data_IF_596437124769
#
_entry.id   IF_596437124769
#
_cell.length_a   1.000
_cell.length_b   1.000
_cell.length_c   1.000
_cell.angle_alpha   90.00
_cell.angle_beta   90.00
_cell.angle_gamma   90.00
#
_symmetry.space_group_name_H-M   'P 1'
#
loop_
_entity.id
_entity.type
_entity.pdbx_description
1 polymer ?
#
# COMPACT_ATOMS: atom_id res chain seq x y z
N UNK A 1 -43.02 -7.26 -3.75
CA UNK A 1 -42.08 -6.71 -4.19
C UNK A 1 -40.54 -6.53 -3.99
N UNK A 2 -39.92 -7.91 -3.43
CA UNK A 2 -38.89 -8.21 -2.51
C UNK A 2 -37.80 -9.13 -3.88
N UNK A 3 -38.41 -9.65 -4.70
CA UNK A 3 -37.51 -10.21 -5.82
C UNK A 3 -37.28 -9.54 -7.39
N UNK A 4 -37.20 -8.28 -7.20
CA UNK A 4 -37.09 -7.50 -8.04
C UNK A 4 -35.86 -6.87 -7.54
N UNK A 5 -35.10 -6.55 -6.93
CA UNK A 5 -34.19 -5.57 -6.57
C UNK A 5 -32.50 -6.56 -6.54
N UNK A 6 -32.69 -8.07 -6.53
CA UNK A 6 -31.90 -8.57 -6.61
C UNK A 6 -30.85 -9.01 -7.85
N UNK A 7 -31.43 -8.70 -9.20
CA UNK A 7 -31.70 -8.51 -10.65
C UNK A 7 -30.95 -7.13 -10.57
N UNK A 8 -31.00 -6.34 -10.40
CA UNK A 8 -30.39 -4.96 -10.68
C UNK A 8 -29.10 -4.60 -10.10
N UNK A 9 -28.73 -5.10 -8.69
CA UNK A 9 -27.14 -5.30 -8.47
C UNK A 9 -26.48 -6.22 -9.14
N UNK A 10 -26.96 -7.34 -9.74
CA UNK A 10 -25.98 -8.54 -10.52
C UNK A 10 -25.62 -7.71 -11.85
N UNK A 11 -25.61 -7.03 -12.56
CA UNK A 11 -25.70 -6.12 -13.98
C UNK A 11 -24.77 -5.34 -13.25
N UNK A 12 -24.76 -4.57 -12.63
CA UNK A 12 -23.22 -3.53 -12.34
C UNK A 12 -22.39 -3.93 -11.51
N UNK A 13 -22.07 -5.45 -11.31
CA UNK A 13 -21.02 -5.98 -10.84
C UNK A 13 -20.28 -7.18 -12.45
N UNK A 14 -20.89 -7.11 -13.38
CA UNK A 14 -20.82 -7.76 -14.52
C UNK A 14 -20.20 -6.69 -15.51
N UNK A 15 -20.29 -5.41 -15.48
CA UNK A 15 -19.38 -4.53 -15.90
C UNK A 15 -17.99 -3.89 -15.54
N UNK A 16 -17.48 -4.83 -14.56
CA UNK A 16 -15.95 -4.55 -14.38
C UNK A 16 -14.97 -6.04 -15.25
N UNK A 17 -15.49 -6.90 -16.07
CA UNK A 17 -15.07 -7.53 -16.79
C UNK A 17 -15.33 -7.41 -18.09
N UNK A 18 -14.14 -7.01 -19.23
CA UNK A 18 -13.63 -7.21 -20.32
C UNK A 18 -14.57 -5.68 -20.94
N UNK A 19 -13.26 -4.85 -21.17
CA UNK A 19 -12.60 -4.43 -22.46
C UNK A 19 -11.18 -4.55 -21.92
N UNK A 20 -10.94 -5.72 -22.35
CA UNK A 20 -8.98 -5.82 -22.73
C UNK A 20 -9.51 -6.32 -24.34
N UNK A 21 -10.07 -5.40 -25.23
CA UNK A 21 -10.04 -6.09 -26.48
C UNK A 21 -9.09 -5.08 -27.05
N UNK A 22 -8.31 -5.57 -27.89
CA UNK A 22 -7.04 -4.62 -28.90
C UNK A 22 -6.27 -3.62 -28.14
N UNK A 23 -5.08 -4.36 -27.82
CA UNK A 23 -3.18 -3.21 -27.70
C UNK A 23 -2.79 -3.84 -28.87
N UNK A 24 -4.04 -3.91 -30.23
CA UNK A 24 -2.82 -3.97 -31.45
C UNK A 24 -2.31 -2.69 -31.59
N UNK A 25 -1.08 -3.23 -31.94
CA UNK A 25 0.18 -3.35 -31.37
C UNK A 25 1.55 -3.03 -31.53
N UNK A 26 1.77 -2.11 -30.15
CA UNK A 26 3.54 -1.81 -30.39
C UNK A 26 4.12 -3.07 -30.23
N UNK A 27 4.86 -3.39 -31.23
CA UNK A 27 5.75 -4.70 -31.60
C UNK A 27 7.19 -4.36 -31.93
N UNK A 28 8.19 -4.60 -30.66
CA UNK A 28 9.01 -4.69 -31.32
C UNK A 28 9.92 -6.07 -31.93
N UNK A 29 10.25 -6.02 -32.66
CA UNK A 29 10.91 -7.09 -33.54
C UNK A 29 9.42 -8.46 -33.58
N UNK A 30 8.39 -8.16 -34.19
CA UNK A 30 7.12 -8.88 -33.92
C UNK A 30 7.07 -9.27 -32.33
N UNK A 31 7.27 -8.78 -31.73
CA UNK A 31 6.95 -9.16 -30.20
C UNK A 31 6.20 -8.10 -29.34
N UNK A 32 4.84 -8.32 -28.46
CA UNK A 32 4.45 -7.48 -28.02
C UNK A 32 4.98 -6.72 -27.22
N UNK A 33 4.69 -5.39 -27.36
CA UNK A 33 5.38 -4.04 -26.53
C UNK A 33 4.25 -3.66 -24.73
N UNK A 34 5.04 -4.05 -23.96
CA UNK A 34 4.25 -3.17 -22.63
C UNK A 34 5.17 -2.44 -21.70
N UNK A 35 4.33 -1.31 -20.96
CA UNK A 35 4.79 -0.22 -20.52
C UNK A 35 5.68 -0.75 -19.16
N UNK A 36 6.63 -1.04 -18.74
CA UNK A 36 6.90 -0.26 -17.37
C UNK A 36 6.70 0.92 -16.97
N UNK A 37 5.86 0.50 -15.97
CA UNK A 37 5.12 1.48 -14.62
C UNK A 37 6.17 1.21 -13.48
N UNK A 38 6.73 1.84 -12.48
CA UNK A 38 7.62 1.94 -11.59
C UNK A 38 7.07 3.15 -10.70
N UNK A 39 6.14 3.09 -9.50
CA UNK A 39 6.13 4.07 -8.73
C UNK A 39 5.09 4.80 -9.58
N UNK A 40 3.85 4.56 -9.89
CA UNK A 40 3.12 5.02 -10.68
C UNK A 40 3.46 6.27 -12.04
N UNK A 41 4.87 5.75 -12.15
CA UNK A 41 5.58 6.90 -13.71
C UNK A 41 6.02 6.11 -14.51
N UNK A 42 5.76 6.02 -15.63
CA UNK A 42 6.01 5.11 -16.79
C UNK A 42 8.08 5.40 -17.25
N UNK A 43 8.12 4.40 -16.83
CA UNK A 43 9.55 3.96 -17.30
C UNK A 43 9.98 3.91 -18.47
N UNK A 44 10.50 5.05 -19.63
CA UNK A 44 11.01 5.05 -20.70
C UNK A 44 12.23 4.25 -20.68
N UNK A 45 12.20 3.35 -22.30
CA UNK A 45 13.28 3.05 -22.80
C UNK A 45 13.52 3.66 -23.75
N UNK A 46 15.30 3.69 -23.94
CA UNK A 46 15.75 4.57 -25.05
C UNK A 46 16.12 3.49 -26.26
N UNK A 47 15.97 2.42 -26.32
CA UNK A 47 16.41 1.41 -26.96
C UNK A 47 15.64 0.04 -27.49
N UNK A 48 15.60 -0.80 -26.37
CA UNK A 48 14.48 -2.21 -26.43
C UNK A 48 13.36 -2.01 -25.49
N UNK A 49 12.33 -1.88 -25.62
CA UNK A 49 10.98 -1.41 -24.64
C UNK A 49 10.84 -3.08 -23.75
N UNK A 50 10.32 -3.15 -22.89
CA UNK A 50 9.53 -4.32 -22.38
C UNK A 50 9.23 -4.68 -23.26
N UNK A 51 9.11 -6.26 -23.97
CA UNK A 51 8.15 -7.01 -24.93
C UNK A 51 8.03 -8.59 -24.20
N UNK A 52 7.00 -9.29 -24.78
CA UNK A 52 6.37 -10.53 -24.45
C UNK A 52 7.19 -11.43 -25.11
N UNK A 53 7.64 -12.11 -24.71
CA UNK A 53 8.52 -13.33 -25.52
C UNK A 53 8.23 -14.92 -24.51
N UNK A 54 7.37 -15.58 -25.93
CA UNK A 54 6.67 -16.95 -25.38
C UNK A 54 5.98 -16.86 -24.25
N UNK A 55 5.09 -16.01 -24.29
CA UNK A 55 4.20 -15.85 -22.73
C UNK A 55 4.79 -14.73 -21.79
N UNK A 56 6.45 -14.79 -22.07
CA UNK A 56 6.84 -13.80 -20.70
C UNK A 56 7.00 -12.29 -21.06
N UNK A 57 7.10 -11.91 -19.64
CA UNK A 57 7.22 -10.37 -20.03
C UNK A 57 8.61 -10.32 -19.80
N UNK A 58 9.73 -9.82 -20.78
CA UNK A 58 11.10 -9.61 -20.82
C UNK A 58 11.15 -8.21 -20.65
N UNK A 59 11.86 -7.87 -19.68
CA UNK A 59 12.26 -6.62 -19.08
C UNK A 59 13.92 -6.40 -19.51
N UNK A 60 13.98 -5.73 -20.62
CA UNK A 60 15.52 -5.42 -21.04
C UNK A 60 16.12 -4.38 -19.74
N UNK A 61 17.32 -5.63 -19.04
CA UNK A 61 18.34 -4.79 -17.79
C UNK A 61 18.74 -3.47 -17.71
N UNK A 62 19.17 -2.98 -19.40
CA UNK A 62 19.28 -1.44 -19.13
C UNK A 62 18.46 -0.60 -18.62
N UNK A 63 16.85 -0.86 -18.42
CA UNK A 63 16.11 -0.23 -18.06
C UNK A 63 15.78 -0.07 -16.69
N UNK A 64 16.99 -1.30 -16.10
CA UNK A 64 16.97 -0.94 -14.55
C UNK A 64 17.91 -0.02 -14.38
N UNK A 65 18.59 0.50 -15.07
CA UNK A 65 19.51 2.05 -14.71
C UNK A 65 18.21 3.54 -14.51
N UNK A 66 17.91 2.85 -15.33
CA UNK A 66 16.71 4.37 -15.20
C UNK A 66 15.33 3.86 -13.72
N UNK A 67 16.08 3.28 -13.16
CA UNK A 67 15.60 3.17 -11.68
C UNK A 67 16.51 3.04 -10.36
N UNK A 68 17.98 3.01 -10.75
CA UNK A 68 18.76 3.50 -9.79
C UNK A 68 20.13 2.11 -10.11
N UNK A 69 20.17 1.13 -10.77
CA UNK A 69 21.07 0.32 -10.78
C UNK A 69 22.16 0.53 -12.14
N UNK A 70 23.10 0.42 -11.58
CA UNK A 70 24.41 0.22 -12.46
C UNK A 70 24.51 -1.58 -13.01
N UNK A 71 23.86 -1.55 -14.30
CA UNK A 71 24.70 -2.68 -14.92
C UNK A 71 25.94 -2.90 -15.67
N UNK A 72 26.44 -3.75 -15.17
CA UNK A 72 27.56 -4.59 -16.12
C UNK A 72 27.20 -5.78 -16.11
N UNK A 73 28.38 -6.03 -17.39
CA UNK A 73 28.77 -7.57 -18.20
C UNK A 73 29.89 -7.96 -17.93
N UNK A 74 29.87 -9.48 -17.20
CA UNK A 74 31.46 -10.03 -16.93
C UNK A 74 31.12 -10.96 -17.43
N UNK A 75 31.70 -11.75 -18.66
CA UNK A 75 31.53 -13.02 -19.23
C UNK A 75 30.06 -12.96 -19.69
N UNK A 76 29.81 -14.36 -19.19
CA UNK A 76 27.96 -14.96 -19.17
C UNK A 76 27.53 -14.35 -18.39
N UNK A 77 27.88 -13.45 -17.73
CA UNK A 77 27.09 -13.15 -16.24
C UNK A 77 26.62 -11.45 -17.26
N UNK A 78 25.53 -11.30 -16.40
CA UNK A 78 24.79 -9.64 -16.30
C UNK A 78 24.92 -9.47 -14.93
N UNK A 79 25.48 -8.32 -14.35
CA UNK A 79 25.70 -8.02 -13.13
C UNK A 79 24.89 -6.61 -12.78
N UNK A 80 23.79 -6.65 -11.87
CA UNK A 80 23.31 -5.84 -11.53
C UNK A 80 23.90 -5.28 -10.57
N UNK A 81 24.17 -4.20 -10.00
CA UNK A 81 24.41 -3.92 -8.57
C UNK A 81 23.68 -2.33 -8.49
N UNK A 82 23.27 -2.21 -7.71
CA UNK A 82 22.95 -0.54 -6.80
C UNK A 82 23.61 0.47 -7.76
N UNK A 83 22.98 1.51 -8.10
CA UNK A 83 24.29 2.51 -8.78
C UNK A 83 24.43 3.29 -7.20
N UNK A 84 25.71 2.97 -6.63
CA UNK A 84 26.43 4.31 -5.24
C UNK A 84 25.85 4.45 -4.11
N UNK A 85 24.22 4.26 -4.52
CA UNK A 85 23.36 4.61 -3.11
C UNK A 85 22.30 3.45 -2.86
N UNK A 86 22.68 2.58 -2.32
CA UNK A 86 22.65 0.85 -1.97
C UNK A 86 21.38 2.01 -0.54
N UNK A 87 22.55 2.70 -0.12
CA UNK A 87 21.39 3.75 1.66
C UNK A 87 19.65 3.80 0.76
N UNK A 88 20.07 4.82 -0.02
CA UNK A 88 18.82 5.34 -0.63
C UNK A 88 17.37 4.36 -1.56
N UNK A 89 18.28 3.47 -1.77
CA UNK A 89 17.51 2.24 -2.20
C UNK A 89 17.03 1.25 -1.00
N UNK A 90 17.82 1.09 -0.10
CA UNK A 90 17.11 0.44 1.00
C UNK A 90 16.25 1.48 1.36
N UNK A 91 16.50 2.89 1.68
CA UNK A 91 15.26 3.70 2.23
C UNK A 91 14.08 3.24 1.32
N UNK A 92 14.18 3.28 0.42
CA UNK A 92 12.89 3.17 -0.44
C UNK A 92 12.02 2.05 -0.21
N UNK A 93 12.89 1.10 -0.06
CA UNK A 93 12.17 -0.37 0.05
C UNK A 93 11.27 -0.43 1.14
N UNK A 94 12.27 0.35 2.39
CA UNK A 94 11.51 -0.27 3.82
C UNK A 94 10.60 1.43 4.06
N UNK A 95 10.49 2.44 3.32
CA UNK A 95 9.20 3.84 3.61
C UNK A 95 8.19 2.94 2.45
N UNK A 96 8.14 2.06 1.24
CA UNK A 96 7.64 1.00 0.84
C UNK A 96 6.65 0.57 1.44
N UNK A 97 7.56 0.21 2.58
CA UNK A 97 6.81 -1.38 3.47
C UNK A 97 5.96 -0.65 4.55
N UNK A 98 5.56 0.45 4.89
CA UNK A 98 5.35 1.43 5.57
C UNK A 98 4.12 1.80 4.71
N UNK A 99 4.06 1.97 3.51
CA UNK A 99 2.86 2.67 2.32
C UNK A 99 2.01 1.05 2.54
N UNK A 100 2.82 0.16 2.21
CA UNK A 100 1.24 -1.45 2.51
C UNK A 100 0.75 -1.40 3.97
N UNK A 101 1.85 -1.22 4.94
CA UNK A 101 0.90 -1.50 6.31
C UNK A 101 -0.17 0.01 6.42
N UNK A 102 -0.02 0.87 6.03
CA UNK A 102 -0.85 2.31 6.01
C UNK A 102 -1.97 2.14 5.05
N UNK A 103 -1.89 1.41 4.17
CA UNK A 103 -3.02 0.40 3.20
C UNK A 103 -4.03 0.08 4.33
N UNK A 104 -3.08 -0.71 5.10
CA UNK A 104 -3.84 -2.21 5.97
C UNK A 104 -5.02 -1.59 6.87
N UNK A 105 -4.24 0.00 7.38
CA UNK A 105 -4.92 0.03 8.55
C UNK A 105 -5.99 1.27 8.38
N UNK A 106 -5.77 1.79 6.31
CA UNK A 106 -7.16 2.33 6.06
C UNK A 106 -8.29 0.85 5.92
N UNK A 107 -7.60 -0.13 5.22
CA UNK A 107 -8.82 -0.89 5.16
C UNK A 107 -9.59 -1.81 6.21
N UNK A 108 -8.66 -1.64 7.87
CA UNK A 108 -9.41 -1.64 8.74
C UNK A 108 -10.26 -0.74 9.43
N UNK A 109 -9.87 0.84 9.10
CA UNK A 109 -11.05 1.92 9.20
C UNK A 109 -12.37 1.53 8.66
N UNK A 110 -12.29 1.46 6.62
CA UNK A 110 -13.00 0.80 6.43
C UNK A 110 -14.26 -0.34 6.63
N UNK A 111 -13.89 -1.14 7.52
CA UNK A 111 -14.11 -2.01 8.16
C UNK A 111 -15.02 -1.75 9.44
N UNK A 112 -14.49 -1.08 10.49
CA UNK A 112 -15.01 -0.69 11.44
C UNK A 112 -16.25 0.53 11.27
N UNK A 113 -15.99 1.37 10.25
CA UNK A 113 -16.94 2.26 9.25
C UNK A 113 -18.16 1.79 8.82
N UNK A 114 -17.76 1.14 7.98
CA UNK A 114 -18.62 -0.20 7.20
C UNK A 114 -20.20 -1.20 8.65
N UNK A 115 -19.06 -1.93 9.20
CA UNK A 115 -19.66 -2.18 10.22
C UNK A 115 -21.07 -1.99 10.65
N UNK A 116 -20.42 -0.32 11.68
CA UNK A 116 -21.00 0.76 12.48
C UNK A 116 -21.96 0.96 11.58
N UNK A 117 -22.63 1.26 10.42
CA UNK A 117 -23.79 1.82 9.28
C UNK A 117 -24.59 0.82 8.76
N UNK A 118 -24.10 -0.30 9.10
CA UNK A 118 -24.84 -1.63 8.83
C UNK A 118 -25.71 -2.25 10.08
N UNK A 119 -25.01 -1.91 10.99
CA UNK A 119 -25.82 -1.88 12.08
C UNK A 119 -26.85 -1.11 12.83
N UNK A 120 -26.95 0.39 11.59
CA UNK A 120 -28.25 0.93 12.17
C UNK A 120 -27.72 1.86 13.22
N UNK A 121 -26.63 1.98 14.07
CA UNK A 121 -26.00 3.39 15.09
C UNK A 121 -26.98 2.20 16.23
N UNK A 122 -27.14 1.39 15.82
CA UNK A 122 -28.03 0.90 17.79
C UNK A 122 -28.34 -0.38 17.81
N UNK A 123 -27.79 -1.44 16.46
CA UNK A 123 -27.72 -3.09 16.63
C UNK A 123 -26.67 -3.45 16.74
N UNK A 124 -26.35 -4.78 18.20
CA UNK A 124 -25.60 -5.65 18.24
C UNK A 124 -24.35 -6.03 16.97
N UNK A 125 -23.85 -5.90 17.15
CA UNK A 125 -22.64 -6.52 16.00
C UNK A 125 -22.31 -7.60 16.21
N UNK A 126 -21.83 -8.72 14.97
CA UNK A 126 -22.21 -9.76 15.43
C UNK A 126 -20.50 -10.00 16.11
N UNK A 127 -20.38 -11.23 17.10
CA UNK A 127 -19.05 -11.91 17.34
C UNK A 127 -18.09 -12.15 16.41
N UNK A 128 -18.43 -12.57 14.88
CA UNK A 128 -17.61 -12.93 13.98
C UNK A 128 -16.51 -11.46 13.41
N UNK A 129 -17.88 -10.63 13.51
CA UNK A 129 -17.33 -9.18 12.86
C UNK A 129 -16.22 -8.28 13.59
N UNK A 130 -16.73 -8.32 15.35
CA UNK A 130 -15.90 -8.64 16.35
C UNK A 130 -14.44 -9.28 16.38
N UNK A 131 -14.43 -10.64 16.32
CA UNK A 131 -13.55 -11.31 16.03
C UNK A 131 -12.78 -10.79 14.64
N UNK A 132 -13.17 -10.61 13.65
CA UNK A 132 -12.28 -10.56 12.16
C UNK A 132 -11.54 -9.22 12.23
N UNK A 133 -12.00 -7.64 12.99
CA UNK A 133 -11.53 -6.52 13.36
C UNK A 133 -10.40 -6.58 14.50
N UNK A 134 -10.21 -7.45 15.40
CA UNK A 134 -9.43 -7.49 16.23
C UNK A 134 -8.58 -8.38 15.72
N UNK A 135 -8.43 -9.32 14.81
CA UNK A 135 -7.66 -9.84 13.67
C UNK A 135 -7.15 -8.87 13.07
N UNK A 136 -7.59 -8.85 12.50
CA UNK A 136 -6.76 -7.82 11.70
C UNK A 136 -5.58 -6.45 12.02
N UNK A 137 -6.31 -6.39 13.68
CA UNK A 137 -5.35 -5.23 14.18
C UNK A 137 -4.26 -5.91 14.54
N UNK A 138 -4.45 -7.02 15.16
CA UNK A 138 -3.30 -7.88 15.50
C UNK A 138 -2.38 -8.42 14.62
N UNK A 139 -3.08 -8.42 13.42
CA UNK A 139 -2.37 -8.57 12.25
C UNK A 139 -1.15 -7.55 11.74
N UNK A 140 -1.84 -6.42 12.23
CA UNK A 140 -1.14 -5.26 11.54
C UNK A 140 -0.07 -4.91 12.50
N UNK A 141 -0.02 -5.00 13.78
CA UNK A 141 0.53 -4.70 14.92
C UNK A 141 1.61 -5.57 14.50
N UNK A 142 1.33 -7.09 13.87
CA UNK A 142 2.78 -8.23 14.15
C UNK A 142 3.62 -7.53 13.25
N UNK A 143 2.99 -7.01 12.00
CA UNK A 143 3.75 -6.60 10.54
C UNK A 143 4.22 -5.24 10.78
N UNK A 144 4.04 -4.61 12.19
CA UNK A 144 4.85 -2.99 12.51
C UNK A 144 5.83 -3.35 12.86
N UNK A 145 5.94 -4.41 13.48
CA UNK A 145 7.76 -4.89 14.67
C UNK A 145 8.74 -5.14 13.67
N UNK A 146 8.74 -5.87 12.22
CA UNK A 146 9.76 -5.85 11.92
C UNK A 146 10.12 -4.79 10.68
N UNK A 147 8.95 -3.95 10.34
CA UNK A 147 9.36 -2.49 9.84
C UNK A 147 10.15 -2.04 10.87
N UNK A 148 9.62 -1.33 11.95
CA UNK A 148 10.71 -0.93 12.41
C UNK A 148 11.91 -0.78 13.30
N UNK A 149 11.95 -2.36 13.30
CA UNK A 149 13.98 -2.77 13.08
C UNK A 149 14.45 -2.51 11.64
N UNK A 150 13.92 -2.34 10.94
CA UNK A 150 14.52 -2.39 9.18
C UNK A 150 14.91 -0.43 9.65
N UNK A 151 14.18 0.19 10.18
CA UNK A 151 14.41 1.65 10.24
C UNK A 151 15.83 1.84 11.33
N UNK A 152 16.07 1.24 12.43
CA UNK A 152 17.15 0.62 13.56
C UNK A 152 18.53 0.43 12.36
N UNK A 153 18.47 -0.38 11.44
CA UNK A 153 19.15 -1.01 10.93
C UNK A 153 20.11 -0.04 9.85
N UNK A 154 19.33 0.83 9.11
CA UNK A 154 19.53 2.46 7.97
C UNK A 154 20.44 3.46 8.95
N UNK A 155 20.27 3.27 9.86
CA UNK A 155 20.57 4.41 10.76
C UNK A 155 21.89 4.85 11.30
N UNK A 156 22.36 5.09 9.76
CA UNK A 156 23.34 6.15 10.07
C UNK A 156 23.25 7.56 9.02
N UNK A 157 22.10 7.52 7.67
CA UNK A 157 21.71 8.51 7.18
C UNK A 157 21.06 9.78 7.92
N UNK A 158 21.81 11.03 7.76
CA UNK A 158 21.64 12.17 8.68
C UNK A 158 20.18 12.71 7.87
N UNK A 159 19.70 12.59 6.70
CA UNK A 159 18.12 12.59 6.46
C UNK A 159 17.13 11.71 6.85
N UNK A 160 17.20 10.85 7.76
CA UNK A 160 16.41 9.89 7.87
C UNK A 160 15.45 10.49 8.97
N UNK A 161 14.17 10.40 9.08
CA UNK A 161 13.04 10.96 9.41
C UNK A 161 12.59 10.44 10.65
N UNK A 162 13.43 10.38 11.94
CA UNK A 162 12.47 10.06 13.00
C UNK A 162 11.14 10.23 13.15
N UNK A 163 10.22 11.27 12.39
CA UNK A 163 9.19 11.52 12.40
C UNK A 163 8.29 10.22 11.74
N UNK A 164 8.79 9.79 10.53
CA UNK A 164 8.00 8.64 10.05
C UNK A 164 7.92 7.20 11.21
N UNK A 165 8.96 7.12 12.22
CA UNK A 165 8.86 5.91 13.17
C UNK A 165 8.04 6.75 14.38
N UNK A 166 8.09 7.47 14.79
CA UNK A 166 7.18 8.05 15.99
C UNK A 166 5.63 8.42 14.72
N UNK A 167 5.68 8.42 13.57
CA UNK A 167 3.77 8.74 12.89
C UNK A 167 3.59 7.50 13.20
N UNK A 168 4.46 6.61 12.94
CA UNK A 168 3.83 5.24 12.96
C UNK A 168 3.35 4.56 13.76
N UNK A 169 4.26 4.78 14.99
CA UNK A 169 3.88 3.92 16.16
C UNK A 169 2.64 4.70 16.36
N UNK A 170 2.82 6.00 16.79
CA UNK A 170 1.15 7.04 17.23
C UNK A 170 -0.02 6.28 16.14
N UNK A 171 0.47 6.29 14.66
CA UNK A 171 -0.62 5.50 14.08
C UNK A 171 -1.48 4.21 14.70
N UNK A 172 -0.29 3.71 14.52
CA UNK A 172 -1.22 1.93 15.43
C UNK A 172 -1.53 2.15 16.86
N UNK A 173 -0.98 3.44 17.32
CA UNK A 173 -0.99 3.51 19.00
C UNK A 173 -3.04 3.79 18.90
N UNK A 174 -3.38 5.24 17.88
CA UNK A 174 -4.73 5.25 17.70
C UNK A 174 -5.43 4.54 17.06
N UNK A 175 -4.85 3.45 16.36
CA UNK A 175 -5.65 2.65 15.39
C UNK A 175 -6.11 1.09 16.64
N UNK A 176 -5.40 0.69 17.34
CA UNK A 176 -5.69 -0.11 18.46
C UNK A 176 -6.63 0.72 19.45
N UNK A 177 -6.38 2.00 19.90
CA UNK A 177 -7.73 2.53 20.76
C UNK A 177 -8.83 2.87 20.30
N UNK A 178 -9.12 2.82 18.14
CA UNK A 178 -10.21 2.98 17.56
C UNK A 178 -10.91 1.49 17.51
N UNK A 179 -10.37 0.52 17.77
CA UNK A 179 -10.85 -0.76 18.01
C UNK A 179 -11.17 -1.14 18.93
N UNK A 180 -10.77 -0.88 20.34
CA UNK A 180 -10.76 -1.01 21.73
C UNK A 180 -12.35 -0.15 21.83
N UNK A 181 -12.41 1.21 20.96
CA UNK A 181 -13.68 1.68 21.32
C UNK A 181 -14.74 1.12 20.85
N UNK A 182 -14.61 1.19 19.78
CA UNK A 182 -15.38 0.12 18.61
C UNK A 182 -15.77 -1.21 19.15
N UNK A 183 -14.94 -1.95 20.00
CA UNK A 183 -15.52 -3.47 20.25
C UNK A 183 -16.61 -3.10 21.34
N UNK A 184 -16.52 -1.82 22.09
CA UNK A 184 -17.39 -1.14 23.21
C UNK A 184 -18.81 -1.48 22.54
N UNK A 185 -19.00 -0.16 21.27
CA UNK A 185 -19.85 -0.15 20.85
C UNK A 185 -20.52 -0.93 20.09
N UNK A 186 -19.56 -1.85 19.46
CA UNK A 186 -20.20 -2.85 18.75
C UNK A 186 -20.93 -4.34 20.12
N UNK A 187 -20.35 -4.07 21.06
CA UNK A 187 -21.18 -5.29 21.94
C UNK A 187 -22.31 -4.42 22.52
N UNK A 188 -22.71 -2.87 22.35
CA UNK A 188 -23.43 -2.53 23.27
C UNK A 188 -24.63 -2.06 22.35
N UNK A 189 -23.84 -1.58 21.59
CA UNK A 189 -25.43 -0.48 20.39
C UNK A 189 -25.64 0.20 21.01
N UNK A 190 -24.92 1.12 22.05
CA UNK A 190 -24.61 2.47 22.68
C UNK A 190 -24.76 3.12 21.76
N UNK A 191 -25.83 4.05 21.75
CA UNK A 191 -25.28 5.60 21.19
C UNK A 191 -24.14 6.47 22.32
N UNK A 192 -23.82 6.53 23.76
CA UNK A 192 -22.55 7.16 24.21
C UNK A 192 -21.19 6.04 23.93
N UNK A 193 -21.57 5.01 23.31
CA UNK A 193 -20.01 4.24 22.97
C UNK A 193 -20.00 4.81 21.91
N UNK A 194 -21.10 5.10 20.81
CA UNK A 194 -20.65 5.56 19.49
C UNK A 194 -19.92 6.78 19.26
N UNK A 195 -20.13 7.87 20.37
CA UNK A 195 -19.77 9.39 20.31
C UNK A 195 -18.48 8.84 20.79
N UNK A 196 -18.01 8.00 21.60
CA UNK A 196 -16.35 7.76 22.34
C UNK A 196 -15.77 7.55 20.76
N UNK A 197 -16.18 6.36 19.72
CA UNK A 197 -15.59 6.15 18.95
C UNK A 197 -15.52 7.06 17.54
N UNK A 198 -16.39 7.37 17.44
CA UNK A 198 -16.28 8.22 15.87
C UNK A 198 -15.62 9.50 16.41
N UNK A 199 -14.84 10.11 17.24
CA UNK A 199 -13.95 10.94 17.20
C UNK A 199 -12.50 10.07 17.02
N UNK A 200 -12.42 9.23 18.03
CA UNK A 200 -11.35 8.29 17.82
C UNK A 200 -10.52 7.96 15.96
N UNK A 201 -11.91 7.49 14.88
CA UNK A 201 -11.50 7.20 14.04
C UNK A 201 -11.25 8.37 13.37
N UNK A 202 -11.58 9.76 13.73
CA UNK A 202 -11.22 10.96 13.12
C UNK A 202 -9.80 11.17 13.21
N UNK A 203 -9.42 10.75 14.92
CA UNK A 203 -8.10 11.43 15.06
C UNK A 203 -7.03 10.05 14.54
N UNK A 204 -7.13 9.00 14.65
CA UNK A 204 -6.42 8.11 14.02
C UNK A 204 -6.16 8.16 12.39
N UNK A 205 -7.53 8.71 11.79
CA UNK A 205 -7.29 9.28 9.99
C UNK A 205 -6.68 10.08 9.76
N UNK A 206 -6.65 11.20 11.29
CA UNK A 206 -5.61 12.71 10.23
C UNK A 206 -4.25 11.95 11.14
N UNK A 207 -4.18 11.00 11.83
CA UNK A 207 -2.65 10.74 12.52
C UNK A 207 -2.17 9.87 11.30
N UNK A 208 -2.90 9.06 10.50
CA UNK A 208 -2.30 7.99 9.18
C UNK A 208 -2.35 8.81 8.19
N UNK A 209 -2.89 9.79 7.84
CA UNK A 209 -2.52 11.20 6.87
C UNK A 209 -1.37 11.65 7.16
N UNK A 210 -0.92 12.24 8.00
CA UNK A 210 -0.08 12.95 8.57
C UNK A 210 1.72 12.22 8.02
N UNK A 211 1.37 10.74 9.25
CA UNK A 211 2.35 9.66 8.72
C UNK A 211 2.41 9.42 7.03
N UNK A 212 1.63 9.44 6.41
CA UNK A 212 1.45 9.10 4.99
C UNK A 212 2.01 9.96 4.04
N UNK A 213 1.81 11.46 4.45
CA UNK A 213 2.21 12.53 3.98
C UNK A 213 4.31 12.60 4.22
N UNK A 214 4.13 12.39 5.45
CA UNK A 214 5.44 12.15 5.97
C UNK A 214 6.47 11.10 4.81
N UNK A 215 5.79 10.03 4.68
CA UNK A 215 6.13 8.73 3.92
C UNK A 215 6.74 9.12 2.30
N UNK A 216 5.73 9.47 1.72
CA UNK A 216 5.97 9.92 0.57
C UNK A 216 6.43 11.30 0.19
N UNK A 217 6.68 12.00 1.00
CA UNK A 217 7.77 13.30 0.91
C UNK A 217 8.86 12.48 0.92
N UNK A 218 9.44 11.65 1.95
CA UNK A 218 10.94 11.16 1.98
C UNK A 218 10.83 10.07 0.80
N UNK A 219 10.07 9.15 0.57
CA UNK A 219 10.14 8.90 -0.62
C UNK A 219 10.34 9.43 -2.03
N UNK A 220 9.76 10.36 -2.20
CA UNK A 220 10.39 11.65 -3.37
C UNK A 220 11.60 11.86 -3.07
N UNK A 221 12.36 12.68 -1.66
CA UNK A 221 13.46 12.69 -1.44
C UNK A 221 14.38 11.94 -2.82
N UNK A 222 14.45 10.66 -1.81
CA UNK A 222 14.99 9.46 -2.03
C UNK A 222 15.15 9.43 -3.33
N UNK A 223 14.08 9.31 -4.12
CA UNK A 223 14.04 8.78 -5.85
C UNK A 223 14.68 10.18 -6.53
N UNK A 224 14.74 11.28 -5.92
CA UNK A 224 15.38 12.50 -6.69
C UNK A 224 16.63 12.35 -6.36
N UNK A 225 17.33 11.86 -4.92
CA UNK A 225 18.84 11.52 -4.89
C UNK A 225 19.37 10.32 -5.89
N UNK A 226 18.66 9.43 -6.01
CA UNK A 226 19.36 8.40 -7.13
C UNK A 226 19.36 8.71 -8.74
N UNK A 227 18.29 10.02 -8.81
CA UNK A 227 18.17 10.33 -9.92
C UNK A 227 19.52 11.13 -10.30
N UNK A 228 20.01 11.54 -9.44
CA UNK A 228 21.64 12.48 -9.15
C UNK A 228 22.96 12.00 -9.16
#
# INVERSE_FOLDING_TARGET
>A
MRKKILVGLLILFMAASATAVASDALKYKGMPVRQLVWNGKSVKSKDVPVVVMDGRTMIPVNMLKSVGYTITTSGNKVIVVPASNKNYLNNIGILTSFSRLFVGLRELEGMLLLSTVESGGGEKISQETIAAVKDSMAYWEQEYAPRVKLLDDVSPIDDYPRDIYRGAEEAMKRYRQTVESWTKYAKSGSKEDLNVFLPRVKDAQKQLKAVQQSVDDYLNKNFVRLEQ
#
